data_IF_844474445030
#
_entry.id   IF_844474445030
#
_cell.length_a   1.000
_cell.length_b   1.000
_cell.length_c   1.000
_cell.angle_alpha   90.00
_cell.angle_beta   90.00
_cell.angle_gamma   90.00
#
_symmetry.space_group_name_H-M   'P 1'
#
loop_
_entity.id
_entity.type
_entity.pdbx_description
1 polymer ?
#
# COMPACT_ATOMS: atom_id res chain seq x y z
N UNK A 1 34.48 31.15 -5.74
CA UNK A 1 32.78 31.09 -4.80
C UNK A 1 32.57 29.45 -5.44
N UNK A 2 33.01 29.15 -4.46
CA UNK A 2 32.61 27.44 -3.94
C UNK A 2 30.71 27.42 -3.65
N UNK A 3 30.37 27.01 -4.63
CA UNK A 3 28.67 26.40 -4.70
C UNK A 3 28.77 25.20 -3.33
N UNK A 4 28.42 25.87 -2.18
CA UNK A 4 27.82 24.77 -1.03
C UNK A 4 26.51 24.32 -1.62
N UNK A 5 27.18 22.71 -2.40
CA UNK A 5 25.77 21.65 -2.51
C UNK A 5 25.53 22.03 -1.15
N UNK A 6 24.57 22.45 -1.00
CA UNK A 6 23.63 21.90 0.13
C UNK A 6 23.27 20.29 -0.22
N UNK A 7 23.62 19.59 1.05
CA UNK A 7 23.88 17.82 1.14
C UNK A 7 22.40 17.61 0.87
N UNK A 8 21.11 17.61 0.14
CA UNK A 8 20.08 17.13 -0.11
C UNK A 8 20.34 15.65 0.30
N UNK A 9 18.88 15.22 1.41
CA UNK A 9 19.04 14.05 1.77
C UNK A 9 19.53 12.80 1.00
N UNK A 10 19.23 11.07 1.01
CA UNK A 10 18.54 10.38 0.12
C UNK A 10 17.17 10.61 -0.30
N UNK A 11 16.72 10.85 0.57
CA UNK A 11 15.21 11.59 -0.18
C UNK A 11 14.71 12.43 -1.07
N UNK A 12 15.94 13.34 -0.63
CA UNK A 12 15.26 14.45 -1.30
C UNK A 12 16.03 14.33 -2.77
N UNK A 13 17.27 13.79 -3.02
CA UNK A 13 17.51 13.38 -4.04
C UNK A 13 17.05 12.16 -5.02
N UNK A 14 16.64 11.03 -4.09
CA UNK A 14 15.81 10.66 -5.03
C UNK A 14 14.17 11.19 -5.37
N UNK A 15 13.92 11.80 -4.86
CA UNK A 15 12.34 12.62 -4.95
C UNK A 15 12.94 13.61 -6.17
N UNK A 16 14.11 14.09 -6.53
CA UNK A 16 14.30 14.96 -7.41
C UNK A 16 14.74 14.61 -8.59
N UNK A 17 15.39 12.91 -8.30
CA UNK A 17 15.87 12.18 -9.54
C UNK A 17 14.41 11.49 -10.61
N UNK A 18 13.17 11.22 -9.73
CA UNK A 18 11.89 11.13 -10.14
C UNK A 18 10.68 12.09 -10.34
N UNK A 19 11.39 13.08 -10.19
CA UNK A 19 10.12 14.08 -10.24
C UNK A 19 9.99 14.47 -11.62
N UNK A 20 10.51 14.09 -12.73
CA UNK A 20 9.99 13.97 -14.30
C UNK A 20 9.15 12.73 -14.30
N UNK A 21 7.70 12.55 -14.71
CA UNK A 21 7.20 11.50 -14.65
C UNK A 21 7.50 10.78 -15.96
N UNK A 22 8.18 11.58 -17.15
CA UNK A 22 8.60 11.02 -18.05
C UNK A 22 10.03 9.91 -18.25
N UNK A 23 10.59 10.13 -17.08
CA UNK A 23 11.96 9.07 -17.14
C UNK A 23 11.08 7.68 -16.18
N UNK A 24 10.24 6.80 -16.89
CA UNK A 24 9.71 5.71 -16.88
C UNK A 24 10.70 4.68 -16.63
N UNK A 25 11.99 4.67 -16.90
CA UNK A 25 12.86 3.49 -16.77
C UNK A 25 13.60 3.56 -15.42
N UNK A 26 13.41 2.54 -14.59
CA UNK A 26 13.87 2.44 -13.24
C UNK A 26 15.17 2.61 -13.38
N UNK A 27 16.17 1.96 -14.52
CA UNK A 27 17.44 1.71 -14.49
C UNK A 27 18.26 3.41 -15.05
N UNK A 28 17.88 3.76 -15.63
CA UNK A 28 18.24 5.19 -15.58
C UNK A 28 18.20 6.37 -14.16
N UNK A 29 16.62 5.87 -13.81
CA UNK A 29 16.81 6.78 -12.07
C UNK A 29 17.90 6.29 -11.44
N UNK A 30 18.58 5.04 -11.56
CA UNK A 30 19.58 4.36 -10.52
C UNK A 30 20.83 4.91 -11.42
N UNK A 31 21.25 5.74 -12.25
CA UNK A 31 22.57 6.00 -12.95
C UNK A 31 23.11 7.18 -12.28
N UNK A 32 21.92 7.85 -11.72
CA UNK A 32 21.86 8.98 -11.36
C UNK A 32 21.43 9.26 -9.46
N UNK A 33 21.57 8.26 -8.79
CA UNK A 33 21.37 8.00 -7.64
C UNK A 33 22.97 7.15 -7.08
N UNK A 34 23.23 7.94 -6.09
CA UNK A 34 24.22 7.52 -4.96
C UNK A 34 23.50 6.13 -4.60
N UNK A 35 24.01 4.73 -4.81
CA UNK A 35 23.59 3.71 -4.05
C UNK A 35 24.30 3.38 -2.86
N UNK A 36 25.34 4.00 -2.23
CA UNK A 36 25.87 3.74 -0.85
C UNK A 36 24.90 4.48 0.14
N UNK A 37 24.22 5.74 -0.27
CA UNK A 37 23.30 6.49 0.71
C UNK A 37 22.48 5.96 1.07
N UNK A 38 21.89 4.53 0.49
CA UNK A 38 20.83 3.94 0.54
C UNK A 38 20.90 2.75 1.26
N UNK A 39 21.97 2.41 1.45
CA UNK A 39 22.92 1.18 2.19
C UNK A 39 22.11 0.84 3.57
N UNK A 40 21.22 -0.65 3.70
CA UNK A 40 20.44 -0.62 5.05
C UNK A 40 21.37 -2.31 5.77
N UNK A 41 21.69 -2.39 7.03
CA UNK A 41 22.17 -3.56 7.35
C UNK A 41 21.26 -4.80 6.51
N UNK A 42 22.00 -5.94 6.62
CA UNK A 42 21.18 -7.41 6.42
C UNK A 42 19.86 -7.71 6.96
N UNK A 43 20.10 -7.62 8.79
CA UNK A 43 19.22 -8.08 9.29
C UNK A 43 18.28 -7.53 9.08
N UNK A 44 18.36 -5.57 8.75
CA UNK A 44 17.16 -4.62 8.92
C UNK A 44 16.32 -4.84 7.90
N UNK A 45 17.04 -4.76 6.82
CA UNK A 45 16.39 -5.98 4.87
C UNK A 45 15.47 -7.00 5.08
N UNK A 46 16.36 -7.97 5.90
CA UNK A 46 15.17 -9.08 6.09
C UNK A 46 14.09 -8.53 6.64
N UNK A 47 14.19 -7.85 8.07
CA UNK A 47 13.03 -7.47 8.60
C UNK A 47 11.48 -7.15 8.33
N UNK A 48 12.19 -6.65 6.69
CA UNK A 48 11.12 -5.59 6.28
C UNK A 48 11.04 -6.08 5.00
N UNK A 49 11.01 -7.12 4.71
CA UNK A 49 10.45 -8.54 3.72
C UNK A 49 9.26 -7.99 3.38
N UNK A 50 8.42 -8.27 4.76
CA UNK A 50 6.95 -8.20 4.33
C UNK A 50 6.46 -7.09 4.07
N UNK A 51 6.77 -6.03 4.28
CA UNK A 51 6.63 -4.80 3.95
C UNK A 51 7.15 -4.57 2.44
N UNK A 52 8.29 -4.87 1.96
CA UNK A 52 8.78 -5.10 0.77
C UNK A 52 7.86 -5.79 -0.30
N UNK A 53 7.35 -6.89 0.27
CA UNK A 53 6.16 -7.70 -0.65
C UNK A 53 4.95 -7.06 -0.14
N UNK A 54 4.67 -6.21 0.65
CA UNK A 54 3.09 -5.66 0.42
C UNK A 54 3.20 -4.27 -0.56
N UNK A 55 4.30 -3.56 -0.30
CA UNK A 55 4.34 -2.42 -1.42
C UNK A 55 4.40 -2.78 -3.08
N UNK A 56 5.31 -3.82 -3.09
CA UNK A 56 5.06 -4.53 -4.16
C UNK A 56 3.61 -5.00 -5.14
N UNK A 57 2.84 -5.60 -3.62
CA UNK A 57 1.52 -5.94 -4.30
C UNK A 57 0.58 -4.98 -4.82
N UNK A 58 1.16 -3.89 -3.42
CA UNK A 58 -0.02 -2.51 -3.87
C UNK A 58 -0.08 -1.56 -5.18
N UNK A 59 1.44 -2.08 -5.60
CA UNK A 59 1.21 -1.50 -6.60
C UNK A 59 0.69 -2.25 -7.87
N UNK A 60 0.66 -3.23 -7.73
CA UNK A 60 0.73 -4.19 -8.72
C UNK A 60 -1.15 -4.42 -8.92
N UNK A 61 -2.03 -4.01 -7.28
CA UNK A 61 -3.48 -4.37 -7.23
C UNK A 61 -3.72 -2.88 -8.01
N UNK A 62 -2.95 -1.62 -7.38
CA UNK A 62 -3.35 -0.32 -8.55
C UNK A 62 -3.48 -1.02 -10.00
N UNK A 63 -2.57 -1.22 -10.74
CA UNK A 63 -2.19 -1.54 -11.87
C UNK A 63 -2.60 -2.14 -12.53
N UNK A 64 -3.17 -3.37 -11.82
CA UNK A 64 -4.54 -4.10 -12.56
C UNK A 64 -6.06 -3.64 -12.35
N UNK A 65 -6.12 -2.81 -11.22
CA UNK A 65 -7.62 -2.25 -11.05
C UNK A 65 -7.44 -1.17 -12.30
N UNK A 66 -6.56 -0.53 -12.24
CA UNK A 66 -6.33 0.47 -13.56
C UNK A 66 -6.54 -0.37 -14.76
N UNK A 67 -6.41 -1.71 -15.51
CA UNK A 67 -6.43 -2.43 -16.72
C UNK A 67 -8.17 -2.36 -16.22
N UNK A 68 -8.95 -2.92 -15.60
CA UNK A 68 -10.61 -2.45 -15.14
C UNK A 68 -11.13 -1.48 -15.02
N UNK A 69 -10.38 -0.09 -15.07
CA UNK A 69 -11.13 0.86 -14.22
C UNK A 69 -12.25 1.43 -15.17
N UNK A 70 -13.09 1.61 -14.49
CA UNK A 70 -14.57 2.69 -15.20
C UNK A 70 -14.41 3.57 -14.32
N UNK A 71 -14.73 5.08 -14.83
CA UNK A 71 -14.60 6.37 -14.36
C UNK A 71 -15.94 6.58 -13.93
N UNK A 72 -14.87 6.78 -12.57
CA UNK A 72 -15.64 7.41 -11.46
C UNK A 72 -15.85 8.20 -10.80
N UNK A 73 -17.04 9.29 -10.03
CA UNK A 73 -16.53 10.75 -9.59
C UNK A 73 -16.03 10.72 -8.56
N UNK A 74 -15.10 9.79 -7.75
CA UNK A 74 -15.15 9.26 -6.99
C UNK A 74 -13.65 9.49 -6.67
N UNK A 75 -13.03 9.81 -5.05
CA UNK A 75 -11.50 9.64 -4.57
C UNK A 75 -11.42 8.58 -5.26
N UNK A 76 -10.14 7.88 -6.12
CA UNK A 76 -9.48 6.99 -6.45
C UNK A 76 -8.09 6.57 -6.36
N UNK A 77 -7.64 6.28 -5.14
CA UNK A 77 -5.84 6.15 -5.06
C UNK A 77 -5.15 6.01 -6.75
N UNK A 78 -5.74 4.96 -7.45
CA UNK A 78 -5.06 5.37 -8.95
C UNK A 78 -4.74 6.47 -9.58
N UNK A 79 -5.49 7.43 -8.98
CA UNK A 79 -5.45 9.21 -9.82
C UNK A 79 -4.93 9.80 -8.71
N UNK A 80 -4.53 9.77 -7.47
CA UNK A 80 -3.53 10.54 -6.51
C UNK A 80 -1.87 10.64 -6.49
N UNK A 81 -1.92 11.58 -7.27
CA UNK A 81 -0.33 11.21 -7.59
C UNK A 81 0.95 11.54 -6.29
N UNK A 82 0.29 12.04 -5.22
CA UNK A 82 0.97 11.42 -4.04
C UNK A 82 1.30 10.08 -3.60
N UNK A 83 0.05 9.61 -4.05
CA UNK A 83 0.34 7.70 -3.78
C UNK A 83 1.21 7.37 -4.73
N UNK A 84 1.31 7.46 -6.18
CA UNK A 84 1.45 7.25 -7.22
C UNK A 84 3.17 7.43 -7.26
N UNK A 85 3.78 8.63 -6.47
CA UNK A 85 4.79 8.89 -6.51
C UNK A 85 5.66 8.51 -5.29
N UNK A 86 4.83 8.21 -4.19
CA UNK A 86 5.20 7.39 -3.09
C UNK A 86 5.95 6.19 -3.31
N UNK A 87 4.96 5.26 -3.92
CA UNK A 87 5.09 4.00 -4.60
C UNK A 87 6.35 4.26 -5.66
N UNK A 88 6.64 5.13 -6.46
CA UNK A 88 7.71 5.27 -7.55
C UNK A 88 8.87 4.82 -6.61
N UNK A 89 9.00 5.95 -5.48
CA UNK A 89 10.25 6.09 -4.76
C UNK A 89 10.71 4.95 -4.11
N UNK A 90 9.23 4.23 -3.26
CA UNK A 90 9.57 2.78 -3.39
C UNK A 90 10.21 1.99 -3.86
N UNK A 91 9.69 1.49 -5.22
CA UNK A 91 10.57 0.49 -5.94
C UNK A 91 12.01 0.91 -6.31
N UNK A 92 12.08 2.25 -6.27
CA UNK A 92 13.85 3.00 -6.77
C UNK A 92 14.26 1.92 -5.55
N UNK A 93 13.79 2.37 -4.23
CA UNK A 93 14.39 2.10 -3.06
C UNK A 93 14.89 0.42 -2.98
N UNK A 94 13.55 -0.41 -3.38
CA UNK A 94 13.92 -2.14 -3.50
C UNK A 94 14.64 -2.63 -4.60
N UNK A 95 14.66 -1.56 -5.52
CA UNK A 95 15.74 -1.99 -6.54
C UNK A 95 17.19 -1.72 -6.24
N UNK A 96 17.22 -0.69 -5.53
CA UNK A 96 18.83 -0.40 -5.16
C UNK A 96 19.10 -1.45 -3.62
N UNK A 97 18.05 -1.67 -3.52
CA UNK A 97 18.17 -3.16 -2.42
C UNK A 97 18.64 -4.22 -2.88
N UNK A 98 17.54 -4.45 -3.95
CA UNK A 98 17.99 -5.68 -4.62
C UNK A 98 19.23 -5.50 -5.46
N UNK A 99 20.00 -4.85 -5.64
CA UNK A 99 21.32 -5.21 -6.20
C UNK A 99 22.47 -5.26 -5.48
N UNK A 100 22.30 -4.65 -4.57
CA UNK A 100 22.72 -4.83 -3.23
C UNK A 100 22.77 -6.49 -2.61
N UNK A 101 21.75 -6.90 -2.38
CA UNK A 101 21.13 -8.03 -1.72
C UNK A 101 19.16 -8.85 -2.13
N UNK A 102 20.08 -9.31 -3.87
CA UNK A 102 18.39 -9.98 -4.52
C UNK A 102 17.45 -10.60 -3.05
N UNK A 103 18.01 -11.37 -2.36
CA UNK A 103 16.89 -11.59 -1.33
C UNK A 103 15.97 -10.81 -0.59
N UNK A 104 16.46 -9.72 -0.66
CA UNK A 104 15.18 -8.62 0.06
C UNK A 104 13.99 -8.23 -0.98
N UNK A 105 14.59 -9.15 -2.54
CA UNK A 105 13.37 -8.66 -3.84
C UNK A 105 11.79 -9.03 -3.60
N UNK A 106 11.04 -8.56 -4.03
CA UNK A 106 9.47 -9.38 -3.86
C UNK A 106 9.43 -10.24 -4.71
N UNK A 107 8.79 -10.95 -3.91
CA UNK A 107 8.41 -12.31 -4.88
C UNK A 107 7.16 -12.39 -5.73
N UNK A 108 7.37 -12.47 -7.08
CA UNK A 108 6.06 -12.65 -7.80
C UNK A 108 6.03 -14.17 -8.14
N UNK A 109 4.68 -14.28 -8.77
CA UNK A 109 4.22 -15.39 -9.37
C UNK A 109 3.63 -14.84 -10.92
N UNK A 110 5.26 -15.54 -11.69
CA UNK A 110 4.96 -14.81 -13.18
C UNK A 110 4.67 -16.08 -14.06
N UNK A 111 3.85 -16.09 -15.39
CA UNK A 111 3.90 -17.20 -15.93
C UNK A 111 5.16 -17.46 -16.81
N UNK A 112 6.18 -16.45 -16.91
CA UNK A 112 7.35 -16.76 -17.57
C UNK A 112 8.45 -16.24 -16.60
N UNK A 113 9.73 -16.55 -16.50
CA UNK A 113 10.69 -15.86 -15.91
C UNK A 113 11.69 -15.14 -16.14
N UNK A 114 11.39 -14.31 -17.49
CA UNK A 114 12.28 -12.72 -17.59
C UNK A 114 11.58 -12.10 -17.57
N UNK A 115 10.13 -11.86 -16.98
CA UNK A 115 9.77 -11.02 -16.56
C UNK A 115 10.03 -9.69 -15.07
N UNK A 116 10.77 -8.66 -15.77
CA UNK A 116 10.97 -7.83 -14.75
C UNK A 116 9.79 -6.98 -14.27
N UNK A 117 9.08 -7.67 -13.30
CA UNK A 117 7.58 -6.59 -12.80
C UNK A 117 8.02 -5.50 -12.16
N UNK A 118 9.56 -5.46 -11.49
CA UNK A 118 9.44 -3.65 -11.01
C UNK A 118 10.05 -2.85 -11.91
N UNK A 119 10.32 -3.20 -12.62
CA UNK A 119 10.71 -1.92 -13.91
C UNK A 119 9.64 -1.77 -14.32
N UNK A 120 8.49 -3.37 -14.60
CA UNK A 120 7.38 -2.69 -15.34
C UNK A 120 5.91 -1.77 -14.45
N UNK A 121 6.50 -2.45 -13.20
CA UNK A 121 5.65 -1.41 -12.42
C UNK A 121 5.99 -0.18 -12.41
N UNK A 122 7.19 0.16 -12.02
CA UNK A 122 7.89 1.67 -11.94
C UNK A 122 7.73 2.42 -13.60
N UNK A 123 7.33 1.88 -14.72
CA UNK A 123 6.95 2.36 -16.07
C UNK A 123 5.65 2.79 -16.07
N UNK A 124 4.78 1.89 -15.55
CA UNK A 124 3.41 1.64 -15.72
C UNK A 124 2.88 2.49 -14.82
N UNK A 125 2.98 2.86 -13.46
CA UNK A 125 3.28 3.93 -12.71
C UNK A 125 3.85 5.38 -12.71
N UNK A 126 5.02 5.49 -13.36
CA UNK A 126 5.24 6.70 -14.03
C UNK A 126 4.33 7.01 -15.10
N UNK A 127 4.23 6.50 -16.04
CA UNK A 127 2.87 6.76 -17.10
C UNK A 127 1.19 7.30 -16.32
N UNK A 128 1.02 6.27 -15.41
CA UNK A 128 -0.21 6.70 -14.91
C UNK A 128 -0.19 8.30 -14.13
N UNK A 129 0.83 8.69 -13.58
CA UNK A 129 1.26 10.05 -13.49
C UNK A 129 1.20 10.64 -14.57
N UNK A 130 2.04 10.57 -15.45
CA UNK A 130 2.08 11.81 -16.99
C UNK A 130 0.77 11.63 -17.02
N UNK A 131 -0.21 10.90 -17.46
CA UNK A 131 -1.23 10.84 -18.19
C UNK A 131 -2.61 11.72 -17.54
N UNK A 132 -2.29 11.59 -16.42
CA UNK A 132 -3.89 12.43 -15.68
C UNK A 132 -4.09 13.45 -16.09
N UNK A 133 -3.72 14.70 -16.87
CA UNK A 133 -3.95 15.54 -17.72
C UNK A 133 -4.61 15.28 -18.64
N UNK A 134 -5.05 14.25 -19.60
CA UNK A 134 -5.16 13.52 -20.52
C UNK A 134 -7.02 12.89 -20.18
N UNK A 135 -6.58 12.99 -18.84
CA UNK A 135 -8.37 12.32 -17.99
C UNK A 135 -9.40 13.44 -18.49
N UNK A 136 -9.34 14.70 -18.77
CA UNK A 136 -10.60 15.57 -19.30
C UNK A 136 -11.08 14.73 -20.99
N UNK A 137 -9.94 14.36 -21.43
CA UNK A 137 -10.31 13.35 -22.72
C UNK A 137 -10.81 11.92 -22.81
N UNK A 138 -10.52 10.97 -21.85
CA UNK A 138 -10.33 9.74 -21.99
C UNK A 138 -9.60 8.93 -21.04
N UNK A 139 -9.60 7.65 -21.04
CA UNK A 139 -8.44 6.62 -20.47
C UNK A 139 -7.38 6.78 -21.93
N UNK A 140 -5.92 6.77 -21.74
CA UNK A 140 -5.19 6.26 -22.81
C UNK A 140 -5.24 4.90 -23.03
N UNK A 141 -5.74 4.39 -23.69
CA UNK A 141 -5.90 2.55 -24.14
C UNK A 141 -4.86 2.28 -24.30
N UNK A 142 -3.51 2.74 -24.74
CA UNK A 142 -2.26 2.15 -24.77
C UNK A 142 -2.18 1.61 -23.33
N UNK A 143 -2.00 2.90 -22.03
CA UNK A 143 -1.86 2.40 -21.04
C UNK A 143 -2.75 1.52 -20.90
N UNK A 144 -4.05 1.10 -20.49
CA UNK A 144 -4.77 0.34 -20.20
C UNK A 144 -4.43 -0.77 -20.62
N UNK A 145 -3.96 -1.39 -22.05
CA UNK A 145 -3.68 -2.49 -22.69
C UNK A 145 -2.18 -2.99 -21.71
N UNK A 146 -1.30 -2.34 -21.65
CA UNK A 146 -0.35 -2.71 -20.87
C UNK A 146 -0.36 -2.55 -19.60
N UNK A 147 -1.30 -2.56 -18.85
CA UNK A 147 -1.73 -2.99 -17.87
C UNK A 147 -2.36 -4.23 -18.06
N UNK A 148 -3.39 -4.93 -18.72
CA UNK A 148 -3.82 -5.65 -19.12
C UNK A 148 -2.95 -6.92 -19.48
N UNK A 149 -2.06 -6.39 -19.77
CA UNK A 149 -0.77 -7.40 -20.11
C UNK A 149 -0.12 -7.94 -19.02
N UNK A 150 0.62 -6.88 -18.10
CA UNK A 150 1.24 -7.47 -16.74
C UNK A 150 0.15 -8.38 -16.37
N UNK A 151 -1.17 -7.86 -16.13
CA UNK A 151 -2.30 -8.93 -15.59
C UNK A 151 -1.77 -10.26 -15.85
N UNK A 152 -2.29 -10.26 -17.29
CA UNK A 152 -1.99 -11.54 -17.77
C UNK A 152 -0.80 -12.32 -17.45
N UNK A 153 0.41 -12.13 -17.02
CA UNK A 153 1.29 -12.13 -16.90
C UNK A 153 1.97 -12.82 -15.69
N UNK A 154 1.17 -12.13 -14.76
CA UNK A 154 1.53 -12.36 -12.94
C UNK A 154 0.38 -12.38 -12.39
N UNK A 155 0.35 -12.94 -11.18
CA UNK A 155 -0.49 -13.44 -10.42
C UNK A 155 -1.12 -12.40 -9.48
N UNK A 156 -2.28 -11.36 -9.41
CA UNK A 156 -1.88 -10.54 -8.57
C UNK A 156 -2.70 -10.72 -7.40
N UNK A 157 -1.71 -10.96 -6.22
CA UNK A 157 -2.74 -11.52 -4.76
C UNK A 157 -3.72 -10.60 -4.15
N UNK A 158 -5.10 -11.09 -4.13
CA UNK A 158 -6.01 -10.43 -3.32
C UNK A 158 -5.16 -9.44 -2.13
N UNK A 159 -5.34 -8.26 -2.16
CA UNK A 159 -4.66 -7.54 -0.37
C UNK A 159 -6.09 -7.78 0.24
N UNK A 160 -6.04 -8.60 1.22
CA UNK A 160 -6.98 -8.63 2.25
C UNK A 160 -7.73 -7.73 2.60
N UNK A 161 -8.97 -7.56 2.99
CA UNK A 161 -9.12 -6.20 3.14
C UNK A 161 -9.45 -6.10 4.34
N UNK A 162 -8.43 -5.73 4.62
CA UNK A 162 -7.74 -5.59 6.34
C UNK A 162 -9.32 -5.46 7.48
N UNK A 163 -10.30 -4.68 7.00
CA UNK A 163 -11.26 -4.17 7.37
C UNK A 163 -12.79 -4.76 7.26
N UNK A 164 -13.34 -5.38 8.53
CA UNK A 164 -14.43 -6.25 8.37
C UNK A 164 -15.47 -5.37 8.54
N UNK A 165 -15.83 -3.98 9.10
CA UNK A 165 -16.72 -3.73 9.16
C UNK A 165 -16.03 -1.89 9.26
N UNK A 166 -16.19 -1.35 8.50
CA UNK A 166 -15.81 0.03 7.72
C UNK A 166 -17.17 0.85 7.29
N UNK A 167 -18.13 1.50 7.86
CA UNK A 167 -18.92 2.06 7.77
C UNK A 167 -18.50 3.45 8.06
N UNK A 168 -17.18 3.63 7.12
CA UNK A 168 -16.66 5.52 7.31
C UNK A 168 -17.34 6.27 6.56
N UNK A 169 -17.97 6.96 6.68
CA UNK A 169 -17.79 8.65 6.19
C UNK A 169 -16.46 9.26 5.87
N UNK A 170 -16.04 9.03 4.56
CA UNK A 170 -14.51 9.61 4.12
C UNK A 170 -15.09 10.41 2.99
N UNK A 171 -14.65 11.85 3.92
CA UNK A 171 -14.54 13.02 2.81
C UNK A 171 -13.14 13.67 2.66
N UNK A 172 -12.40 13.50 1.12
CA UNK A 172 -11.34 14.45 1.30
C UNK A 172 -11.24 15.96 1.37
N UNK A 173 -12.44 16.38 1.83
CA UNK A 173 -13.00 17.69 1.64
C UNK A 173 -12.89 17.94 3.35
N UNK A 174 -12.86 17.02 4.50
CA UNK A 174 -12.79 16.97 5.56
C UNK A 174 -11.20 17.44 6.16
N UNK A 175 -10.01 17.03 5.28
CA UNK A 175 -8.87 17.52 5.60
C UNK A 175 -8.62 18.92 5.27
N UNK A 176 -9.30 19.64 4.47
CA UNK A 176 -9.45 21.05 4.39
C UNK A 176 -10.60 21.92 4.84
N UNK A 177 -12.14 21.59 5.23
CA UNK A 177 -12.85 22.14 5.56
C UNK A 177 -13.36 21.68 6.57
N UNK A 178 -13.38 21.84 8.13
CA UNK A 178 -13.95 21.61 9.34
C UNK A 178 -15.28 22.33 9.11
N UNK A 179 -16.41 21.66 8.35
CA UNK A 179 -17.55 21.55 8.46
C UNK A 179 -18.60 19.98 9.06
N UNK A 180 -19.62 20.76 10.24
CA UNK A 180 -19.89 19.65 10.78
C UNK A 180 -20.75 18.60 9.50
N UNK A 181 -20.79 17.69 9.62
CA UNK A 181 -22.06 16.68 8.69
C UNK A 181 -23.13 16.48 9.32
N UNK A 182 -23.98 16.93 8.80
CA UNK A 182 -25.41 16.52 9.61
C UNK A 182 -25.97 15.17 8.95
N UNK A 183 -26.31 14.52 10.37
CA UNK A 183 -26.68 13.39 10.13
C UNK A 183 -28.17 12.88 10.89
N UNK A 184 -29.09 12.05 10.42
CA UNK A 184 -29.45 11.97 11.11
C UNK A 184 -29.98 10.61 11.46
N UNK A 185 -30.87 10.25 12.46
CA UNK A 185 -30.74 8.59 12.84
C UNK A 185 -31.57 7.81 12.45
N UNK A 186 -31.00 6.83 12.08
CA UNK A 186 -31.70 5.64 10.96
C UNK A 186 -32.36 5.98 9.39
N UNK A 187 -31.33 7.14 9.01
CA UNK A 187 -31.20 7.25 7.76
C UNK A 187 -29.82 7.39 7.90
N UNK A 188 -29.85 5.92 6.29
CA UNK A 188 -28.33 6.17 5.58
C UNK A 188 -28.05 7.97 5.07
N UNK A 189 -26.73 8.33 5.56
CA UNK A 189 -26.02 9.38 4.95
C UNK A 189 -26.54 9.36 3.55
N UNK A 190 -26.68 10.62 3.07
CA UNK A 190 -26.92 10.68 1.48
C UNK A 190 -25.46 10.27 0.86
N UNK A 191 -25.28 9.37 0.61
CA UNK A 191 -23.53 9.05 0.22
C UNK A 191 -23.28 8.83 -0.67
N UNK A 192 -23.46 10.28 -1.51
CA UNK A 192 -23.05 10.29 -3.22
C UNK A 192 -21.75 9.73 -3.88
N UNK A 193 -21.46 8.74 -2.58
CA UNK A 193 -20.17 7.60 -2.78
C UNK A 193 -20.35 6.28 -2.61
N UNK A 194 -20.26 5.69 -3.71
CA UNK A 194 -20.05 4.40 -4.06
C UNK A 194 -19.10 3.23 -3.44
N UNK A 195 -19.27 2.31 -2.22
CA UNK A 195 -18.42 1.35 -2.09
C UNK A 195 -17.61 0.87 -2.77
N UNK A 196 -16.64 1.42 -3.50
CA UNK A 196 -15.57 0.83 -4.09
C UNK A 196 -13.98 0.63 -2.91
N UNK A 197 -14.59 -0.39 -2.14
CA UNK A 197 -13.65 -0.88 -1.08
C UNK A 197 -12.28 -1.20 -1.71
N UNK A 198 -11.09 -0.65 -1.91
CA UNK A 198 -9.99 -0.75 -2.55
C UNK A 198 -9.31 -1.98 -2.84
N UNK A 199 -9.57 -2.65 -1.98
CA UNK A 199 -9.64 -4.38 -1.87
C UNK A 199 -10.86 -5.11 -1.78
N UNK A 200 -11.14 -5.88 -2.70
CA UNK A 200 -11.93 -7.11 -3.25
C UNK A 200 -12.28 -7.62 -2.20
N UNK A 201 -13.55 -7.90 -1.47
CA UNK A 201 -13.55 -8.86 -0.10
C UNK A 201 -12.84 -10.26 -0.30
N UNK A 202 -11.79 -10.76 0.54
CA UNK A 202 -11.50 -11.81 0.16
C UNK A 202 -12.35 -13.08 0.53
N UNK A 203 -12.46 -14.16 0.04
CA UNK A 203 -13.06 -14.65 0.10
C UNK A 203 -12.83 -15.15 1.71
N UNK A 204 -13.89 -15.59 2.40
CA UNK A 204 -14.03 -15.90 3.98
C UNK A 204 -13.10 -16.56 4.67
N UNK A 205 -11.53 -15.69 4.35
CA UNK A 205 -10.50 -16.73 5.64
C UNK A 205 -10.60 -16.64 6.42
N UNK A 206 -11.31 -17.31 7.12
CA UNK A 206 -11.57 -17.29 9.07
C UNK A 206 -9.88 -16.97 9.54
N UNK A 207 -9.04 -16.85 8.69
CA UNK A 207 -7.25 -16.39 9.04
C UNK A 207 -7.37 -14.85 8.99
N UNK A 208 -6.80 -14.36 10.76
CA UNK A 208 -6.53 -12.68 11.28
C UNK A 208 -5.25 -12.81 10.22
N UNK A 209 -5.40 -11.43 9.78
CA UNK A 209 -3.96 -10.55 9.70
C UNK A 209 -3.67 -9.88 10.19
N UNK A 210 -2.45 -9.09 10.55
CA UNK A 210 -1.93 -8.34 11.40
C UNK A 210 -1.85 -7.23 10.07
N UNK A 211 -2.53 -6.21 10.46
CA UNK A 211 -2.98 -5.02 9.57
C UNK A 211 -1.45 -4.00 9.78
N UNK A 212 -0.66 -3.73 10.85
CA UNK A 212 0.66 -3.18 10.79
C UNK A 212 2.08 -4.46 10.11
N UNK A 213 1.65 -5.40 9.81
CA UNK A 213 3.45 -6.04 10.07
C UNK A 213 2.75 -6.63 8.62
N UNK A 214 1.17 -6.74 7.73
CA UNK A 214 1.18 -7.13 6.99
C UNK A 214 1.53 -8.89 6.96
N UNK A 215 1.27 -10.04 8.01
CA UNK A 215 1.47 -11.05 8.34
C UNK A 215 -0.06 -11.90 8.70
N UNK A 216 0.17 -13.09 8.23
CA UNK A 216 -0.83 -13.72 8.79
C UNK A 216 -0.95 -14.08 10.36
N UNK A 217 -1.92 -14.15 11.29
CA UNK A 217 -1.74 -14.05 12.24
C UNK A 217 -2.40 -15.79 12.50
N UNK A 218 -2.64 -16.49 11.34
CA UNK A 218 -3.63 -17.55 11.82
C UNK A 218 -4.78 -17.89 11.96
N UNK A 219 -5.64 -18.71 12.42
CA UNK A 219 -7.07 -18.72 13.01
C UNK A 219 -7.14 -18.14 14.20
N UNK A 220 -6.65 -18.80 15.31
CA UNK A 220 -6.49 -18.56 16.87
C UNK A 220 -5.22 -18.06 16.97
N UNK A 221 -4.90 -16.99 16.85
CA UNK A 221 -4.26 -15.72 17.38
C UNK A 221 -4.07 -16.02 18.98
N UNK A 222 -3.18 -15.90 19.71
CA UNK A 222 -3.57 -15.99 21.64
C UNK A 222 -3.77 -14.49 22.01
N UNK A 223 -3.37 -13.81 21.13
CA UNK A 223 -3.71 -12.32 22.01
C UNK A 223 -3.46 -10.99 20.85
N UNK A 224 -4.88 -10.48 20.40
CA UNK A 224 -4.57 -9.27 19.55
C UNK A 224 -5.33 -7.64 19.95
N UNK A 225 -4.58 -7.00 19.07
CA UNK A 225 -5.25 -5.72 19.41
C UNK A 225 -6.39 -5.86 18.27
N UNK A 226 -7.46 -5.05 18.62
CA UNK A 226 -8.52 -5.01 17.45
C UNK A 226 -8.97 -3.36 17.41
N UNK A 227 -8.71 -2.70 16.40
CA UNK A 227 -9.01 -1.42 16.52
C UNK A 227 -11.03 -1.21 16.52
N UNK A 228 -11.28 -0.26 17.10
CA UNK A 228 -12.64 0.05 17.51
C UNK A 228 -13.23 0.87 16.52
N UNK A 229 -12.00 1.29 15.63
CA UNK A 229 -12.80 1.89 14.58
C UNK A 229 -13.19 1.20 12.90
N UNK A 230 -12.03 0.83 12.64
CA UNK A 230 -11.93 -0.56 11.42
C UNK A 230 -11.79 -2.00 11.52
N UNK A 231 -12.18 -2.28 12.77
CA UNK A 231 -12.14 -3.51 13.07
C UNK A 231 -10.39 -4.14 12.83
N UNK A 232 -9.83 -3.11 12.39
CA UNK A 232 -8.08 -3.98 12.17
C UNK A 232 -7.72 -4.58 13.45
N UNK A 233 -6.93 -5.21 13.43
CA UNK A 233 -6.25 -6.42 14.09
C UNK A 233 -4.75 -6.31 14.07
N UNK A 234 -4.01 -6.37 15.18
CA UNK A 234 -2.64 -6.50 15.31
C UNK A 234 -1.97 -7.54 16.33
N UNK A 235 -1.25 -7.96 16.23
CA UNK A 235 -0.79 -9.15 17.39
C UNK A 235 -0.10 -8.04 18.59
N UNK A 236 -0.42 -8.44 19.71
CA UNK A 236 0.44 -7.53 20.80
C UNK A 236 1.53 -7.76 21.15
N UNK A 237 2.17 -9.07 21.31
CA UNK A 237 3.40 -9.32 21.44
C UNK A 237 4.11 -8.56 20.25
N UNK A 238 4.59 -7.92 20.13
CA UNK A 238 5.79 -7.18 19.40
C UNK A 238 7.25 -8.44 18.95
N UNK A 239 7.32 -8.69 17.77
CA UNK A 239 8.51 -9.75 17.45
C UNK A 239 9.61 -8.95 16.77
N UNK A 240 9.80 -7.29 17.55
CA UNK A 240 10.35 -6.81 16.40
C UNK A 240 11.85 -7.21 16.92
N UNK A 241 12.71 -7.72 16.04
CA UNK A 241 14.18 -8.05 16.29
C UNK A 241 15.41 -7.22 15.76
N UNK A 242 14.77 -6.21 15.11
CA UNK A 242 15.91 -4.69 14.72
C UNK A 242 15.00 -3.46 15.20
N UNK A 243 15.98 -2.87 15.25
CA UNK A 243 15.48 -1.19 15.75
C UNK A 243 14.27 -0.72 14.36
N UNK A 244 14.63 -0.92 13.61
CA UNK A 244 13.75 -0.34 12.03
C UNK A 244 11.93 -0.94 12.43
N UNK A 245 12.06 -1.97 12.52
CA UNK A 245 10.59 -2.57 13.80
C UNK A 245 9.97 -2.06 14.13
N UNK A 246 10.84 -2.02 15.41
CA UNK A 246 10.58 -1.35 16.70
C UNK A 246 9.93 -0.17 16.38
N UNK A 247 10.82 1.06 15.72
CA UNK A 247 10.31 2.14 15.06
C UNK A 247 8.95 1.99 13.99
N UNK A 248 8.56 1.24 13.16
CA UNK A 248 7.12 0.97 12.41
C UNK A 248 6.75 0.65 13.53
N UNK A 249 6.37 -0.33 14.58
CA UNK A 249 5.59 -0.50 15.11
C UNK A 249 5.27 0.12 16.15
N UNK A 250 6.23 1.22 16.80
CA UNK A 250 6.33 2.29 17.73
C UNK A 250 4.79 3.25 17.29
N UNK A 251 5.03 3.48 15.79
CA UNK A 251 3.68 4.59 14.99
C UNK A 251 2.51 3.92 15.63
N UNK A 252 2.28 2.79 15.93
CA UNK A 252 1.29 2.57 15.70
C UNK A 252 1.08 1.91 17.07
N UNK A 253 1.10 2.46 18.53
CA UNK A 253 1.14 2.12 19.97
C UNK A 253 0.04 2.26 20.08
N UNK A 254 -0.59 3.61 20.54
CA UNK A 254 -1.41 4.50 20.52
C UNK A 254 -2.57 4.23 19.72
N UNK A 255 -2.61 4.18 18.72
CA UNK A 255 -3.41 4.38 18.02
C UNK A 255 -3.31 3.48 16.10
N UNK A 256 -4.76 2.84 15.86
CA UNK A 256 -4.92 1.95 14.49
C UNK A 256 -4.28 3.66 13.04
N UNK A 257 -3.90 2.52 12.11
CA UNK A 257 -3.62 3.75 10.85
C UNK A 257 -5.03 4.85 10.02
N UNK A 258 -5.99 4.07 10.56
CA UNK A 258 -7.19 5.27 10.98
C UNK A 258 -7.50 5.87 11.53
N UNK A 259 -6.28 5.86 12.92
CA UNK A 259 -6.47 6.70 14.09
C UNK A 259 -7.45 6.50 14.98
N UNK A 260 -8.33 5.03 14.97
CA UNK A 260 -9.12 4.23 16.44
C UNK A 260 -8.07 3.98 17.21
N UNK A 261 -8.76 3.83 18.36
CA UNK A 261 -8.54 3.18 19.34
C UNK A 261 -8.03 1.59 19.40
N UNK A 262 -6.87 1.26 20.03
CA UNK A 262 -6.82 -0.60 20.40
C UNK A 262 -7.77 -0.64 21.40
N UNK A 263 -8.55 -1.57 21.25
CA UNK A 263 -9.10 -2.76 21.87
C UNK A 263 -8.47 -4.16 22.08
N UNK A 264 -8.05 -4.73 23.28
CA UNK A 264 -7.38 -5.90 24.07
C UNK A 264 -8.18 -7.33 23.84
N UNK A 265 -7.96 -8.01 23.04
CA UNK A 265 -9.00 -9.03 22.61
C UNK A 265 -8.37 -10.39 22.24
N UNK A 266 -8.64 -11.52 23.23
CA UNK A 266 -8.32 -12.81 22.91
C UNK A 266 -9.23 -13.33 21.51
N UNK A 267 -8.67 -13.83 20.55
CA UNK A 267 -8.84 -14.01 19.08
C UNK A 267 -10.51 -15.09 19.57
N UNK A 268 -11.89 -14.91 19.03
CA UNK A 268 -12.97 -16.04 19.69
C UNK A 268 -12.44 -17.26 19.54
N UNK A 269 -12.48 -17.84 21.12
CA UNK A 269 -12.63 -19.09 21.54
C UNK A 269 -14.15 -19.45 20.96
N UNK A 270 -13.95 -20.87 20.50
CA UNK A 270 -15.25 -21.55 19.82
C UNK A 270 -16.46 -21.26 20.90
N UNK A 271 -16.47 -21.01 21.83
CA UNK A 271 -17.67 -20.98 22.76
C UNK A 271 -18.04 -19.39 22.68
N UNK A 272 -18.04 -18.27 22.45
CA UNK A 272 -18.70 -17.09 21.57
C UNK A 272 -19.88 -17.35 20.85
N UNK A 273 -19.79 -18.42 19.65
CA UNK A 273 -20.39 -18.64 18.62
C UNK A 273 -21.37 -19.13 18.62
N UNK A 274 -21.79 -19.78 20.02
CA UNK A 274 -23.60 -20.66 20.54
C UNK A 274 -23.77 -19.67 20.97
N UNK A 275 -23.42 -18.52 21.41
CA UNK A 275 -24.09 -17.73 21.90
C UNK A 275 -25.62 -16.79 21.37
N UNK A 276 -24.72 -16.42 20.20
CA UNK A 276 -25.58 -16.21 18.97
C UNK A 276 -26.55 -16.93 18.25
N UNK A 277 -26.97 -18.05 19.17
CA UNK A 277 -28.06 -19.22 18.27
C UNK A 277 -28.98 -20.00 19.28
N UNK A 278 -29.46 -18.88 20.22
CA UNK A 278 -30.12 -19.23 21.06
C UNK A 278 -31.27 -18.05 21.14
#
# INVERSE_FOLDING_TARGET
>A
MEQRLIATGPAESLAAAIADPTVSDVDKVLLNLGAKEFTVEPSTLQSLQQLIQWIANLALNIVGRYAEHKKNNHYDIMSDSCVLNTLRELIVIIRIWGLLRSSCLPVFICCFDSLDVLATLYKLLSRMIHNKDVALTGLDESLVDECMVLQNQVVIPSLTQLYENVCDVANPLFYQTFAPLCMEYGSDPVSSYSEDCLLAPSPTSRQYTDIIRHVYLGRHPPLIKSCTRCGGRTQVLSMARTAAVRAWEGRWVQACRCGGHWNMNRAADKKSLLRDNI
#
